data_IF_166315614526
#
_entry.id   IF_166315614526
#
_cell.length_a   1.000
_cell.length_b   1.000
_cell.length_c   1.000
_cell.angle_alpha   90.00
_cell.angle_beta   90.00
_cell.angle_gamma   90.00
#
_symmetry.space_group_name_H-M   'P 1'
#
loop_
_entity.id
_entity.type
_entity.pdbx_description
1 polymer ?
#
# COMPACT_ATOMS: atom_id res chain seq x y z
N UNK A 1 -5.44 4.90 -20.30
CA UNK A 1 -4.81 5.61 -18.98
C UNK A 1 -3.88 4.58 -18.58
N UNK A 2 -4.22 3.58 -17.74
CA UNK A 2 -3.26 2.71 -17.12
C UNK A 2 -2.12 2.33 -17.62
N UNK A 3 -1.85 2.11 -18.63
CA UNK A 3 -0.50 2.00 -18.98
C UNK A 3 0.20 2.88 -19.18
N UNK A 4 0.17 4.11 -18.93
CA UNK A 4 0.70 5.31 -18.45
C UNK A 4 1.42 5.10 -17.22
N UNK A 5 0.55 5.08 -16.34
CA UNK A 5 0.45 4.56 -15.02
C UNK A 5 1.45 3.84 -14.59
N UNK A 6 0.98 2.82 -15.36
CA UNK A 6 2.42 1.37 -15.21
C UNK A 6 3.80 1.56 -16.01
N UNK A 7 3.47 2.47 -17.07
CA UNK A 7 5.21 2.41 -17.57
C UNK A 7 6.03 3.47 -16.24
N UNK A 8 4.84 5.05 -15.36
CA UNK A 8 5.78 5.60 -14.89
C UNK A 8 6.35 4.86 -13.90
N UNK A 9 5.55 3.28 -12.99
CA UNK A 9 5.91 2.92 -12.29
C UNK A 9 6.52 1.97 -12.15
N UNK A 10 7.18 1.02 -13.51
CA UNK A 10 7.53 0.01 -13.42
C UNK A 10 9.27 0.22 -13.80
N UNK A 11 9.55 0.96 -13.78
CA UNK A 11 11.10 1.95 -14.30
C UNK A 11 11.35 2.86 -13.00
N UNK A 12 11.53 2.56 -11.64
CA UNK A 12 11.82 3.64 -10.63
C UNK A 12 12.87 3.10 -10.01
N UNK A 13 14.13 3.95 -9.93
CA UNK A 13 14.88 3.78 -8.88
C UNK A 13 14.70 4.76 -7.54
N UNK A 14 15.61 4.24 -6.55
CA UNK A 14 15.81 5.21 -5.41
C UNK A 14 16.73 4.76 -5.19
N UNK A 15 16.69 6.11 -3.60
CA UNK A 15 18.06 6.30 -2.89
C UNK A 15 17.37 6.81 -1.61
N UNK A 16 18.12 6.48 -0.43
CA UNK A 16 17.91 6.79 0.60
C UNK A 16 19.21 8.34 1.48
N UNK A 17 18.66 9.29 1.48
CA UNK A 17 19.54 9.78 2.26
C UNK A 17 19.45 10.03 4.01
N UNK A 18 20.73 9.62 4.33
CA UNK A 18 20.91 9.67 6.02
C UNK A 18 22.01 10.44 6.38
N UNK A 19 21.78 11.67 7.16
CA UNK A 19 22.77 12.20 7.86
C UNK A 19 23.55 12.92 6.78
N UNK A 20 23.14 13.47 5.46
CA UNK A 20 23.93 13.83 4.82
C UNK A 20 24.69 13.19 3.46
N UNK A 21 24.74 11.72 3.86
CA UNK A 21 25.16 10.52 2.70
C UNK A 21 24.14 9.94 2.19
N UNK A 22 24.35 10.17 0.76
CA UNK A 22 23.38 9.24 -0.30
C UNK A 22 23.85 7.67 -0.61
N UNK A 23 22.81 6.57 -0.09
CA UNK A 23 23.03 5.58 -0.67
C UNK A 23 23.22 5.45 -1.76
N UNK A 24 23.53 3.99 -2.78
CA UNK A 24 23.29 3.72 -3.84
C UNK A 24 21.72 3.58 -4.51
N UNK A 25 21.95 3.80 -5.71
CA UNK A 25 20.55 3.53 -6.28
C UNK A 25 20.29 2.08 -6.44
N UNK A 26 18.98 1.77 -5.81
CA UNK A 26 18.64 0.97 -6.05
C UNK A 26 16.90 0.31 -7.14
N UNK A 27 16.76 -0.89 -8.02
CA UNK A 27 15.67 -0.35 -8.15
C UNK A 27 13.93 -0.87 -7.66
N UNK A 28 13.27 -0.38 -7.69
CA UNK A 28 12.14 -0.99 -6.79
C UNK A 28 11.21 -2.03 -7.96
N UNK A 29 11.58 -3.40 -7.11
CA UNK A 29 11.03 -4.15 -8.10
C UNK A 29 9.43 -4.60 -7.71
N UNK A 30 9.06 -4.52 -6.84
CA UNK A 30 7.83 -4.35 -6.15
C UNK A 30 6.81 -3.30 -5.22
N UNK A 31 5.86 -2.73 -5.30
CA UNK A 31 5.19 -2.05 -4.94
C UNK A 31 5.05 -0.31 -5.80
N UNK A 32 5.14 0.88 -5.26
CA UNK A 32 5.22 2.02 -5.62
C UNK A 32 6.27 2.77 -5.29
N UNK A 33 6.48 3.54 -5.75
CA UNK A 33 8.12 4.31 -5.39
C UNK A 33 7.67 5.37 -3.96
N UNK A 34 8.11 5.21 -2.98
CA UNK A 34 8.41 6.21 -1.82
C UNK A 34 8.71 7.93 -2.13
N UNK A 35 7.54 8.96 -1.81
CA UNK A 35 8.45 10.27 -1.90
C UNK A 35 7.32 10.53 -3.21
N UNK A 36 6.92 9.64 -4.23
CA UNK A 36 6.26 9.74 -5.58
C UNK A 36 4.50 10.62 -5.25
N UNK A 37 4.37 11.63 -5.49
CA UNK A 37 2.75 12.00 -5.28
C UNK A 37 1.98 11.10 -5.72
N UNK A 38 1.92 10.53 -6.90
CA UNK A 38 0.96 9.60 -7.61
C UNK A 38 1.00 8.30 -6.55
N UNK A 39 2.16 7.66 -5.67
CA UNK A 39 2.29 6.25 -5.00
C UNK A 39 0.92 6.33 -3.75
N UNK A 40 0.81 7.17 -3.12
CA UNK A 40 -0.67 6.86 -2.31
C UNK A 40 -1.76 6.68 -2.79
N UNK A 41 -2.16 7.75 -3.68
CA UNK A 41 -3.24 7.11 -4.92
C UNK A 41 -3.58 5.72 -4.99
N UNK A 42 -2.20 5.34 -5.98
CA UNK A 42 -2.43 4.00 -6.83
C UNK A 42 -2.06 2.87 -5.39
N UNK A 43 -1.60 3.05 -4.35
CA UNK A 43 -1.64 2.55 -3.04
C UNK A 43 -2.95 2.36 -2.77
N UNK A 44 -3.49 3.46 -2.53
CA UNK A 44 -5.50 3.63 -2.26
C UNK A 44 -6.21 2.93 -3.08
N UNK A 45 -6.10 2.85 -4.34
CA UNK A 45 -6.86 1.91 -5.28
C UNK A 45 -6.39 0.61 -5.11
N UNK A 46 -5.67 0.09 -4.95
CA UNK A 46 -5.13 -1.64 -4.31
C UNK A 46 -5.81 -1.98 -3.08
N UNK A 47 -5.42 -0.97 -2.41
CA UNK A 47 -5.78 -1.58 -1.05
C UNK A 47 -7.83 -1.39 -0.91
N UNK A 48 -8.24 -0.37 -1.32
CA UNK A 48 -9.66 -0.47 -1.73
C UNK A 48 -10.29 -2.13 -2.29
N UNK A 49 -9.86 -2.84 -3.37
CA UNK A 49 -10.01 -3.63 -4.00
C UNK A 49 -9.38 -5.60 -2.72
N UNK A 50 -8.30 -4.72 -2.78
CA UNK A 50 -7.57 -5.63 -1.00
C UNK A 50 -9.05 -6.25 -0.08
N UNK A 51 -9.61 -4.96 0.44
CA UNK A 51 -10.78 -4.74 1.39
C UNK A 51 -11.90 -5.59 0.75
N UNK A 52 -12.71 -5.55 -0.39
CA UNK A 52 -13.57 -6.10 -1.15
C UNK A 52 -13.34 -7.72 -1.19
N UNK A 53 -12.55 -8.15 -1.52
CA UNK A 53 -11.79 -9.33 -1.31
C UNK A 53 -11.77 -10.13 -0.18
N UNK A 54 -10.73 -9.30 0.64
CA UNK A 54 -10.79 -9.68 2.31
C UNK A 54 -12.68 -10.05 3.05
N UNK A 55 -13.36 -9.34 2.51
CA UNK A 55 -14.89 -9.07 3.14
C UNK A 55 -15.26 -10.57 2.51
N UNK A 56 -15.28 -10.28 1.02
CA UNK A 56 -16.13 -11.75 0.33
C UNK A 56 -15.38 -12.75 1.43
N UNK A 57 -14.04 -13.22 1.58
CA UNK A 57 -13.59 -14.42 2.27
C UNK A 57 -14.24 -13.99 4.29
N UNK A 58 -14.40 -13.36 4.23
CA UNK A 58 -15.20 -13.43 5.93
C UNK A 58 -14.64 -13.90 6.62
N UNK A 59 -12.82 -13.67 6.59
CA UNK A 59 -11.81 -14.25 7.56
C UNK A 59 -11.31 -12.71 8.17
N UNK A 60 -12.49 -12.11 9.05
CA UNK A 60 -11.81 -10.88 9.47
C UNK A 60 -11.37 -11.34 10.88
N UNK A 61 -10.72 -10.74 12.12
CA UNK A 61 -10.78 -11.10 13.12
C UNK A 61 -11.54 -10.49 14.21
N UNK A 62 -12.20 -11.23 14.85
CA UNK A 62 -12.96 -11.22 16.05
C UNK A 62 -12.51 -10.47 17.08
N UNK A 63 -13.63 -9.36 17.72
CA UNK A 63 -12.95 -8.47 18.46
C UNK A 63 -14.11 -8.34 19.60
N UNK A 64 -14.03 -9.24 20.95
CA UNK A 64 -14.55 -9.67 21.66
C UNK A 64 -16.36 -10.42 21.17
N UNK A 65 -17.46 -10.36 21.87
CA UNK A 65 -18.04 -10.83 21.36
C UNK A 65 -19.31 -10.22 20.76
N UNK A 66 -18.76 -9.23 19.54
CA UNK A 66 -19.35 -8.83 18.13
C UNK A 66 -19.89 -9.37 17.17
N UNK A 67 -20.68 -9.69 17.14
CA UNK A 67 -21.22 -10.51 16.11
C UNK A 67 -20.28 -10.21 14.47
N UNK A 68 -19.83 -9.18 14.36
CA UNK A 68 -18.81 -8.83 13.17
C UNK A 68 -17.86 -9.04 13.56
N UNK A 69 -16.87 -9.35 12.16
CA UNK A 69 -15.63 -9.32 12.37
C UNK A 69 -15.32 -8.09 11.79
N UNK A 70 -14.00 -7.72 12.36
CA UNK A 70 -13.26 -6.67 12.08
C UNK A 70 -12.45 -7.05 10.67
N UNK A 71 -12.45 -5.84 9.72
CA UNK A 71 -12.16 -6.41 8.22
C UNK A 71 -10.70 -5.26 8.27
N UNK A 72 -10.69 -4.16 8.58
CA UNK A 72 -9.68 -3.01 8.12
C UNK A 72 -10.18 -1.99 8.74
N UNK A 73 -9.20 -0.92 9.29
CA UNK A 73 -9.34 0.50 9.05
C UNK A 73 -8.84 1.19 7.96
N UNK A 74 -9.35 1.73 6.91
CA UNK A 74 -8.40 2.75 5.56
C UNK A 74 -7.76 4.01 6.64
N UNK A 75 -6.74 3.75 6.75
CA UNK A 75 -5.71 4.83 6.36
C UNK A 75 -4.41 3.83 5.20
N UNK A 76 -3.73 4.59 4.76
CA UNK A 76 -2.68 4.74 3.90
C UNK A 76 -1.97 3.52 3.89
N UNK A 77 -1.55 3.53 5.51
CA UNK A 77 -0.35 2.70 6.32
C UNK A 77 -0.60 2.16 7.24
N UNK A 78 -1.44 2.62 8.05
CA UNK A 78 -1.74 1.95 9.25
C UNK A 78 -2.76 0.89 9.33
N UNK A 79 -2.66 -0.18 9.67
CA UNK A 79 -3.67 -1.40 10.11
C UNK A 79 -3.61 -1.04 11.75
N UNK A 80 -5.12 -0.30 12.37
CA UNK A 80 -5.71 -0.96 13.27
C UNK A 80 -6.12 -1.93 13.97
N UNK A 81 -5.75 -2.71 14.02
CA UNK A 81 -6.48 -3.63 14.75
C UNK A 81 -6.79 -3.09 16.10
N UNK A 82 -8.66 -2.90 16.19
CA UNK A 82 -9.30 -2.94 17.78
C UNK A 82 -10.05 -4.04 17.63
#
# INVERSE_FOLDING_TARGET
MWRVLKKRSECTRSAVMLDGELSQFFDIEQGVPQGCTLSPILFQVFMNDLLEVVEAVRKGVKVGDTATSVLGMLSADDFVGM
#
